data_IF_738513048646
#
_entry.id   IF_738513048646
#
_cell.length_a   1.000
_cell.length_b   1.000
_cell.length_c   1.000
_cell.angle_alpha   90.00
_cell.angle_beta   90.00
_cell.angle_gamma   90.00
#
_symmetry.space_group_name_H-M   'P 1'
#
loop_
_entity.id
_entity.type
_entity.pdbx_description
1 polymer ?
#
# COMPACT_ATOMS: atom_id res chain seq x y z
N UNK A 1 16.31 2.55 39.88
CA UNK A 1 15.32 1.21 39.10
C UNK A 1 14.44 2.06 38.26
N UNK A 2 13.92 0.98 37.26
CA UNK A 2 13.03 1.16 36.16
C UNK A 2 11.47 1.07 36.33
N UNK A 3 11.04 2.60 36.97
CA UNK A 3 9.76 2.42 37.11
C UNK A 3 8.37 1.40 36.31
N UNK A 4 8.93 1.66 34.89
CA UNK A 4 7.96 1.05 33.49
C UNK A 4 7.69 -0.66 33.94
N UNK A 5 9.57 -1.05 33.70
CA UNK A 5 9.45 -2.44 34.21
C UNK A 5 9.15 -3.05 35.63
N UNK A 6 8.86 -2.29 36.53
CA UNK A 6 8.17 -2.55 37.83
C UNK A 6 6.61 -2.63 37.58
N UNK A 7 5.99 -1.89 37.52
CA UNK A 7 4.68 -1.20 36.76
C UNK A 7 4.51 -2.80 35.69
N UNK A 8 5.16 -2.58 34.60
CA UNK A 8 4.78 -3.90 33.67
C UNK A 8 4.65 -4.93 34.39
N UNK A 9 6.00 -4.89 35.19
CA UNK A 9 5.59 -7.25 36.20
C UNK A 9 4.47 -6.93 37.03
N UNK A 10 4.34 -5.72 38.06
CA UNK A 10 3.21 -5.70 38.71
C UNK A 10 2.31 -6.11 38.21
N UNK A 11 1.28 -5.64 36.88
CA UNK A 11 0.46 -5.41 36.50
C UNK A 11 -0.33 -7.06 35.28
N UNK A 12 1.01 -6.65 34.84
CA UNK A 12 1.01 -7.47 33.27
C UNK A 12 0.04 -7.32 32.36
N UNK A 13 -0.61 -6.15 32.21
CA UNK A 13 -1.21 -5.44 30.83
C UNK A 13 -0.65 -4.08 30.77
N UNK A 14 -0.97 -3.60 29.46
CA UNK A 14 -0.69 -2.39 28.80
C UNK A 14 -1.45 -1.19 29.50
N UNK A 15 -2.77 -1.28 29.34
CA UNK A 15 -4.00 -0.53 30.03
C UNK A 15 -4.51 -1.09 31.34
N UNK A 16 -4.35 0.10 32.21
CA UNK A 16 -5.21 -0.10 33.36
C UNK A 16 -6.43 0.71 33.62
N UNK A 17 -7.27 0.22 34.09
CA UNK A 17 -8.68 1.23 34.30
C UNK A 17 -8.25 2.10 35.68
N UNK A 18 -9.29 3.23 35.86
CA UNK A 18 -9.41 4.11 36.80
C UNK A 18 -9.12 3.52 37.91
N UNK A 19 -9.77 2.90 38.44
CA UNK A 19 -9.67 2.24 39.98
C UNK A 19 -8.08 1.81 40.21
N UNK A 20 -7.65 0.94 39.46
CA UNK A 20 -6.33 0.40 39.68
C UNK A 20 -5.03 1.52 39.69
N UNK A 21 -5.52 2.28 38.47
CA UNK A 21 -4.89 4.25 38.90
C UNK A 21 -4.27 5.11 40.00
N UNK A 22 -6.13 5.16 40.40
CA UNK A 22 -6.12 5.84 41.82
C UNK A 22 -5.17 5.01 42.81
N UNK A 23 -5.55 3.84 42.85
CA UNK A 23 -4.82 3.09 44.02
C UNK A 23 -3.11 2.93 43.94
N UNK A 24 -3.06 3.22 42.53
CA UNK A 24 -1.02 3.31 42.66
C UNK A 24 0.06 4.55 42.68
N UNK A 25 -1.56 5.77 42.75
CA UNK A 25 -1.22 7.20 42.80
C UNK A 25 -1.49 7.99 44.38
N UNK A 26 -2.17 6.63 45.17
CA UNK A 26 -2.63 6.70 45.85
C UNK A 26 -3.85 8.03 46.53
N UNK A 27 -4.64 8.41 45.13
CA UNK A 27 -5.12 9.15 44.96
C UNK A 27 -7.35 8.77 45.10
N UNK A 28 -8.05 9.91 45.73
CA UNK A 28 -9.27 9.72 45.46
C UNK A 28 -10.08 9.35 43.95
N UNK A 29 -11.10 8.86 43.55
CA UNK A 29 -11.46 8.70 42.34
C UNK A 29 -12.14 10.16 42.02
N UNK A 30 -11.89 10.95 42.71
CA UNK A 30 -12.52 12.43 42.41
C UNK A 30 -11.01 13.18 41.79
N UNK A 31 -10.27 13.29 42.39
CA UNK A 31 -8.69 13.35 41.96
C UNK A 31 -8.11 13.15 40.62
N UNK A 32 -8.46 12.02 40.75
CA UNK A 32 -7.87 11.16 39.40
C UNK A 32 -8.64 11.63 38.19
N UNK A 33 -10.02 11.65 38.33
CA UNK A 33 -11.04 12.16 37.10
C UNK A 33 -10.40 13.39 36.91
N UNK A 34 -10.01 14.51 37.76
CA UNK A 34 -9.51 15.52 37.29
C UNK A 34 -8.33 15.44 36.41
N UNK A 35 -7.59 14.84 36.88
CA UNK A 35 -6.41 14.42 36.45
C UNK A 35 -6.58 14.07 35.31
N UNK A 36 -7.51 13.21 34.64
CA UNK A 36 -7.63 12.72 33.10
C UNK A 36 -8.86 13.60 32.12
N UNK A 37 -9.62 14.42 32.74
CA UNK A 37 -10.29 15.61 32.60
C UNK A 37 -9.42 17.16 32.10
N UNK A 38 -8.53 17.31 32.91
CA UNK A 38 -7.57 18.44 32.67
C UNK A 38 -6.31 17.92 31.71
N UNK A 39 -6.22 16.81 30.82
CA UNK A 39 -5.33 16.18 30.42
C UNK A 39 -3.81 15.97 31.02
N UNK A 40 -4.08 16.07 32.22
CA UNK A 40 -2.38 15.98 32.97
C UNK A 40 -1.88 14.26 33.06
N UNK A 41 -3.01 13.70 33.02
CA UNK A 41 -2.59 12.16 32.88
C UNK A 41 -3.24 11.37 32.17
N UNK A 42 -2.90 11.70 30.45
CA UNK A 42 -3.18 11.04 29.69
C UNK A 42 -4.44 9.74 29.55
N UNK A 43 -5.43 9.48 28.80
CA UNK A 43 -6.06 8.78 28.84
C UNK A 43 -7.09 8.17 27.87
N UNK A 44 -7.58 6.83 27.18
CA UNK A 44 -8.16 6.19 26.22
C UNK A 44 -9.52 5.93 27.02
N UNK A 45 -10.73 6.06 26.26
CA UNK A 45 -12.23 6.05 26.88
C UNK A 45 -12.36 5.10 25.66
N UNK A 46 -13.05 3.58 26.51
CA UNK A 46 -13.42 2.37 25.90
C UNK A 46 -15.06 2.34 26.58
N UNK A 47 -15.71 2.10 25.89
CA UNK A 47 -17.16 1.60 26.54
C UNK A 47 -17.59 2.80 27.54
N UNK A 48 -17.27 4.15 27.71
CA UNK A 48 -17.57 5.00 28.87
C UNK A 48 -17.02 5.13 29.91
N UNK A 49 -15.47 4.15 29.76
CA UNK A 49 -14.81 3.97 30.57
C UNK A 49 -13.06 4.48 30.10
N UNK A 50 -12.38 5.25 31.55
CA UNK A 50 -11.02 5.47 31.03
C UNK A 50 -10.08 4.52 31.47
N UNK A 51 -8.73 4.21 30.63
CA UNK A 51 -7.62 3.70 30.71
C UNK A 51 -6.51 3.98 30.61
N UNK A 52 -5.73 4.06 31.73
CA UNK A 52 -3.81 4.88 31.09
C UNK A 52 -3.41 4.08 30.89
N UNK A 53 -2.63 4.01 29.87
CA UNK A 53 -1.46 3.10 29.51
C UNK A 53 -0.14 3.13 31.12
N UNK A 54 0.25 2.04 30.95
CA UNK A 54 1.06 1.87 32.01
C UNK A 54 2.82 3.14 31.93
N UNK A 55 2.63 3.03 30.18
CA UNK A 55 3.52 4.35 29.92
C UNK A 55 3.13 5.56 30.72
N UNK A 56 1.88 6.36 30.19
CA UNK A 56 1.67 7.31 30.91
C UNK A 56 1.45 6.94 32.48
N UNK A 57 1.63 6.13 33.09
CA UNK A 57 1.35 6.50 34.21
C UNK A 57 2.70 6.23 34.77
N UNK A 58 3.85 5.34 34.06
CA UNK A 58 5.57 5.85 34.35
C UNK A 58 5.61 7.08 34.33
N UNK A 59 5.64 7.66 33.53
CA UNK A 59 5.96 8.96 32.99
C UNK A 59 4.94 10.14 34.00
N UNK A 60 4.22 10.06 34.53
CA UNK A 60 3.74 10.64 35.55
C UNK A 60 4.30 10.62 36.97
N UNK A 61 4.35 8.90 37.29
CA UNK A 61 5.38 9.07 37.96
C UNK A 61 7.12 9.06 38.40
N UNK A 62 7.95 10.28 37.09
CA UNK A 62 8.63 11.30 37.02
C UNK A 62 9.70 10.11 36.29
N UNK A 63 9.34 8.60 35.47
CA UNK A 63 10.11 8.26 34.18
C UNK A 63 10.25 8.92 33.59
N UNK A 64 11.50 9.09 33.06
CA UNK A 64 12.14 10.12 31.23
C UNK A 64 12.63 9.36 30.72
N UNK A 65 11.68 8.90 29.52
CA UNK A 65 12.31 8.11 28.28
C UNK A 65 13.99 8.72 27.82
N UNK A 66 14.86 7.88 28.21
CA UNK A 66 15.69 7.69 27.40
C UNK A 66 16.14 7.60 25.63
N UNK A 67 16.08 9.19 25.51
CA UNK A 67 15.45 8.96 23.97
C UNK A 67 16.44 8.21 23.32
N UNK A 68 16.59 6.53 23.10
CA UNK A 68 17.16 6.08 21.95
C UNK A 68 16.18 5.82 20.93
N UNK A 69 16.62 6.75 19.81
CA UNK A 69 15.40 6.45 18.58
C UNK A 69 15.98 5.19 17.70
N UNK A 70 15.81 4.12 18.37
CA UNK A 70 15.24 2.51 17.51
C UNK A 70 16.24 1.68 17.73
N UNK A 71 15.58 0.63 18.27
CA UNK A 71 15.41 -0.55 18.48
C UNK A 71 14.30 -0.95 18.79
N UNK A 72 13.08 -1.34 17.60
CA UNK A 72 12.04 -2.41 18.66
C UNK A 72 12.57 -3.50 18.37
N UNK A 73 12.91 -4.06 19.77
CA UNK A 73 13.19 -5.71 20.01
C UNK A 73 12.00 -6.51 19.35
N UNK A 74 12.16 -7.65 18.32
CA UNK A 74 10.71 -7.96 18.44
C UNK A 74 10.35 -9.19 19.59
N UNK A 75 9.07 -9.30 19.58
CA UNK A 75 8.50 -10.30 20.08
C UNK A 75 6.76 -10.60 20.25
N UNK A 76 6.01 -11.45 19.38
CA UNK A 76 4.57 -11.03 19.50
C UNK A 76 3.62 -9.80 18.83
N UNK A 77 3.67 -9.83 17.57
CA UNK A 77 2.17 -9.55 17.12
C UNK A 77 1.92 -10.78 16.03
N UNK A 78 0.61 -11.23 16.19
CA UNK A 78 0.27 -12.49 15.49
C UNK A 78 -0.77 -11.77 13.72
N UNK A 79 -0.96 -12.81 13.20
CA UNK A 79 -1.67 -12.27 11.69
C UNK A 79 -3.23 -12.06 12.02
N UNK A 80 -3.02 -11.09 11.63
CA UNK A 80 -4.97 -10.66 11.31
C UNK A 80 -4.76 -9.55 10.09
N UNK A 81 -5.78 -9.83 9.13
CA UNK A 81 -6.37 -8.48 8.32
C UNK A 81 -5.36 -7.14 8.02
N UNK A 82 -4.78 -6.92 6.45
CA UNK A 82 -5.58 -7.32 5.52
C UNK A 82 -6.89 -6.30 5.39
N UNK A 83 -7.10 -5.22 5.85
CA UNK A 83 -7.97 -4.43 4.95
C UNK A 83 -7.22 -2.84 4.76
N UNK A 84 -7.12 -2.22 3.17
CA UNK A 84 -7.38 -0.54 3.84
C UNK A 84 -7.99 -0.34 2.27
N UNK A 85 -8.83 0.72 2.38
CA UNK A 85 -9.63 1.22 1.53
C UNK A 85 -8.64 2.48 0.99
N UNK A 86 -8.90 3.24 0.46
CA UNK A 86 -9.96 2.99 -0.85
C UNK A 86 -9.42 3.67 -2.35
N UNK A 87 -10.48 3.15 -3.42
CA UNK A 87 -10.07 4.01 -4.93
C UNK A 87 -10.21 5.49 -5.25
N UNK A 88 -10.07 5.93 -6.03
CA UNK A 88 -10.18 7.66 -6.61
C UNK A 88 -11.63 7.72 -6.82
N UNK A 89 -12.17 8.79 -6.34
CA UNK A 89 -11.86 9.86 -5.36
C UNK A 89 -10.94 11.30 -6.07
N UNK A 90 -11.12 11.33 -6.98
CA UNK A 90 -10.54 12.69 -7.90
C UNK A 90 -12.10 13.97 -7.50
N UNK A 91 -11.68 14.95 -6.81
CA UNK A 91 -12.69 15.97 -7.36
C UNK A 91 -12.38 16.77 -8.56
N UNK A 92 -13.03 16.52 -8.95
CA UNK A 92 -13.65 18.01 -9.90
C UNK A 92 -14.62 18.37 -9.65
N UNK A 93 -15.14 20.06 -10.11
CA UNK A 93 -16.41 20.25 -10.11
C UNK A 93 -17.11 20.43 -10.94
N UNK A 94 -18.21 20.04 -11.50
CA UNK A 94 -19.07 20.19 -12.35
C UNK A 94 -20.10 21.19 -12.19
N UNK A 95 -20.77 21.91 -13.32
CA UNK A 95 -21.50 22.76 -13.42
C UNK A 95 -22.43 22.01 -13.37
N UNK A 96 -24.37 22.09 -12.66
CA UNK A 96 -25.07 21.38 -13.27
C UNK A 96 -25.52 20.55 -15.02
N UNK A 97 -25.63 19.87 -15.43
CA UNK A 97 -26.78 19.50 -15.90
C UNK A 97 -26.95 18.57 -15.60
N UNK A 98 -28.50 17.95 -16.23
CA UNK A 98 -29.98 16.79 -15.22
C UNK A 98 -29.52 15.65 -16.31
N UNK A 99 -29.49 14.29 -14.98
CA UNK A 99 -30.35 13.91 -15.60
C UNK A 99 -29.51 12.11 -15.87
N UNK A 100 -28.87 11.84 -14.28
CA UNK A 100 -28.14 10.30 -14.54
C UNK A 100 -28.78 9.47 -13.60
N UNK A 101 -28.72 8.44 -14.53
CA UNK A 101 -30.09 7.01 -14.80
C UNK A 101 -29.21 6.09 -13.41
N UNK A 102 -29.71 5.77 -12.10
CA UNK A 102 -29.03 5.43 -11.38
C UNK A 102 -29.30 3.57 -11.89
N UNK A 103 -28.07 3.30 -12.06
CA UNK A 103 -27.93 1.51 -12.36
C UNK A 103 -27.77 1.33 -11.01
N UNK A 104 -28.84 0.06 -10.55
CA UNK A 104 -28.88 -1.17 -9.28
C UNK A 104 -28.43 -2.15 -9.33
N UNK A 105 -27.43 -2.67 -8.39
CA UNK A 105 -26.97 -4.15 -8.36
C UNK A 105 -27.39 -4.39 -7.55
N UNK A 106 -26.86 -6.03 -7.29
CA UNK A 106 -26.95 -6.78 -6.05
C UNK A 106 -26.39 -7.89 -6.20
N UNK A 107 -26.53 -8.97 -5.17
CA UNK A 107 -25.67 -9.96 -5.06
C UNK A 107 -26.59 -11.31 -4.22
N UNK A 108 -25.72 -12.70 -4.23
CA UNK A 108 -26.94 -13.71 -3.75
C UNK A 108 -25.42 -14.17 -3.09
N UNK A 109 -26.55 -14.62 -1.54
CA UNK A 109 -25.03 -15.03 -0.41
C UNK A 109 -25.84 -16.42 0.05
N UNK A 110 -24.97 -17.65 0.27
CA UNK A 110 -25.26 -18.55 1.38
C UNK A 110 -25.21 -18.63 2.61
N UNK A 111 -26.80 -18.36 3.73
CA UNK A 111 -26.67 -18.75 5.24
C UNK A 111 -26.51 -19.94 5.79
N UNK A 112 -26.42 -19.52 6.79
CA UNK A 112 -25.93 -20.73 7.81
C UNK A 112 -26.69 -21.46 7.76
N UNK A 113 -27.37 -21.57 7.59
CA UNK A 113 -29.12 -22.32 7.67
C UNK A 113 -29.82 -22.85 6.36
N UNK A 114 -28.66 -22.64 5.33
CA UNK A 114 -28.55 -23.12 3.85
C UNK A 114 -29.36 -22.26 2.94
N UNK A 115 -29.49 -21.43 3.05
CA UNK A 115 -30.87 -20.53 2.27
C UNK A 115 -29.94 -19.71 1.88
N UNK A 116 -30.72 -19.08 0.64
CA UNK A 116 -30.01 -17.87 -0.02
C UNK A 116 -30.44 -16.56 -0.04
N UNK A 117 -29.64 -15.66 0.45
CA UNK A 117 -30.32 -14.57 0.83
C UNK A 117 -29.68 -13.46 -0.32
N UNK A 118 -30.63 -12.73 -1.46
CA UNK A 118 -30.46 -11.88 -1.96
C UNK A 118 -30.18 -10.32 -1.41
N UNK A 119 -29.35 -9.75 -1.50
CA UNK A 119 -29.57 -8.84 -1.24
C UNK A 119 -29.19 -7.26 -2.31
N UNK A 120 -30.15 -5.91 -2.85
CA UNK A 120 -30.05 -5.19 -3.63
C UNK A 120 -29.54 -3.91 -3.54
N UNK A 121 -28.43 -3.40 -3.61
CA UNK A 121 -28.11 -1.94 -3.19
C UNK A 121 -28.94 -1.01 -3.69
N UNK A 122 -29.66 0.08 -2.73
CA UNK A 122 -30.74 0.85 -2.99
C UNK A 122 -30.20 2.53 -2.69
N UNK A 123 -28.50 2.25 -2.70
CA UNK A 123 -27.88 3.62 -2.64
C UNK A 123 -27.73 4.04 -1.28
N UNK A 124 -27.81 5.04 -0.43
CA UNK A 124 -27.60 5.43 0.65
C UNK A 124 -28.66 6.40 1.05
N UNK A 125 -29.40 6.19 1.96
CA UNK A 125 -30.28 7.25 3.00
C UNK A 125 -29.59 8.46 3.34
N UNK A 126 -30.44 9.81 3.85
CA UNK A 126 -29.96 10.84 3.96
C UNK A 126 -28.78 10.89 4.72
N UNK A 127 -29.06 10.09 5.98
CA UNK A 127 -27.97 9.88 7.12
C UNK A 127 -26.51 8.98 6.67
N UNK A 128 -26.37 9.31 5.12
CA UNK A 128 -25.50 8.42 4.33
C UNK A 128 -25.30 6.91 5.04
N UNK A 129 -26.06 6.09 5.48
CA UNK A 129 -25.85 5.10 5.89
C UNK A 129 -26.39 4.18 4.53
N UNK A 130 -26.19 2.86 4.30
CA UNK A 130 -26.59 1.94 2.89
C UNK A 130 -27.35 1.63 3.12
N UNK A 131 -28.35 1.81 2.04
CA UNK A 131 -30.22 1.75 1.93
C UNK A 131 -29.82 0.03 1.35
N UNK A 132 -29.90 -1.05 1.52
CA UNK A 132 -30.54 -2.33 0.73
C UNK A 132 -31.74 -2.88 0.97
N UNK A 133 -32.13 -3.68 0.17
CA UNK A 133 -33.68 -4.26 -0.29
C UNK A 133 -32.97 -5.73 0.02
N UNK A 134 -33.47 -6.47 0.92
CA UNK A 134 -32.96 -7.81 1.23
C UNK A 134 -34.26 -9.05 1.41
N UNK A 135 -34.06 -10.45 0.58
CA UNK A 135 -34.76 -11.02 0.46
C UNK A 135 -34.24 -12.65 0.77
N UNK A 136 -34.78 -13.42 1.64
CA UNK A 136 -34.22 -14.96 1.27
C UNK A 136 -35.30 -15.87 1.03
N UNK A 137 -34.46 -17.07 0.11
CA UNK A 137 -35.08 -18.32 -0.55
C UNK A 137 -34.27 -19.40 -0.21
N UNK A 138 -35.13 -20.29 -0.32
CA UNK A 138 -34.38 -22.06 -0.06
C UNK A 138 -33.68 -22.77 -1.12
N UNK A 139 -34.33 -21.80 -2.21
CA UNK A 139 -33.89 -22.46 -3.47
C UNK A 139 -33.20 -21.58 -4.49
N UNK A 140 -31.46 -22.01 -4.91
CA UNK A 140 -30.69 -21.04 -5.75
C UNK A 140 -31.44 -20.38 -6.77
N UNK A 141 -32.64 -21.24 -7.62
CA UNK A 141 -32.50 -20.47 -8.76
C UNK A 141 -33.93 -19.89 -8.46
N UNK A 142 -34.68 -19.90 -7.56
CA UNK A 142 -35.67 -18.78 -6.88
C UNK A 142 -35.20 -17.91 -6.80
N UNK A 143 -34.12 -17.82 -6.08
CA UNK A 143 -32.86 -16.63 -5.35
C UNK A 143 -32.64 -15.92 -6.56
N UNK A 144 -31.65 -16.50 -7.68
CA UNK A 144 -31.29 -15.71 -8.97
C UNK A 144 -32.58 -15.19 -9.84
N UNK A 145 -33.96 -15.60 -10.07
CA UNK A 145 -34.81 -15.36 -10.90
C UNK A 145 -35.54 -14.05 -10.06
N UNK A 146 -35.43 -14.42 -8.75
CA UNK A 146 -35.82 -12.79 -7.83
C UNK A 146 -34.81 -11.56 -7.92
N UNK A 147 -33.46 -11.85 -8.24
CA UNK A 147 -32.37 -10.77 -8.18
C UNK A 147 -32.46 -10.13 -9.37
N UNK A 148 -32.97 -11.20 -10.50
CA UNK A 148 -33.01 -10.69 -12.03
C UNK A 148 -34.62 -9.60 -12.26
N UNK A 149 -35.27 -10.38 -11.90
CA UNK A 149 -36.67 -9.62 -12.15
C UNK A 149 -36.71 -8.66 -11.26
N UNK A 150 -35.72 -7.97 -10.41
CA UNK A 150 -35.94 -7.00 -9.16
C UNK A 150 -34.82 -5.84 -10.22
N UNK A 151 -34.22 -6.35 -10.66
CA UNK A 151 -32.80 -5.25 -10.67
C UNK A 151 -33.54 -4.84 -12.37
N UNK A 152 -34.04 -6.09 -13.21
CA UNK A 152 -34.98 -5.36 -14.58
C UNK A 152 -35.76 -4.16 -13.93
N UNK A 153 -36.60 -4.43 -13.03
CA UNK A 153 -37.50 -3.43 -12.69
C UNK A 153 -37.12 -2.41 -12.85
N UNK A 154 -36.00 -2.72 -11.78
CA UNK A 154 -35.08 -1.07 -11.05
C UNK A 154 -34.42 -0.29 -12.14
N UNK A 155 -33.68 -0.90 -12.94
CA UNK A 155 -32.97 -0.87 -14.31
C UNK A 155 -33.74 -0.23 -15.18
N UNK A 156 -35.15 0.01 -15.36
CA UNK A 156 -35.93 0.50 -16.77
C UNK A 156 -35.74 -1.16 -17.74
N UNK A 157 -35.45 -1.86 -17.69
CA UNK A 157 -35.57 -3.00 -18.33
C UNK A 157 -36.61 -3.57 -18.67
N UNK A 158 -37.41 -3.54 -19.93
CA UNK A 158 -39.02 -4.08 -19.98
C UNK A 158 -38.49 -5.57 -20.64
N UNK A 159 -38.27 -6.18 -19.82
CA UNK A 159 -38.38 -7.40 -20.04
C UNK A 159 -40.00 -7.78 -20.34
N UNK A 160 -39.90 -7.85 -21.69
CA UNK A 160 -41.20 -8.03 -22.10
C UNK A 160 -41.04 -9.94 -22.30
N UNK A 161 -41.91 -10.30 -21.26
CA UNK A 161 -42.01 -11.55 -21.00
C UNK A 161 -43.41 -11.91 -21.96
N UNK A 162 -42.59 -12.87 -23.06
CA UNK A 162 -43.65 -13.56 -23.86
C UNK A 162 -44.31 -14.71 -23.09
N UNK A 163 -46.16 -14.07 -23.03
CA UNK A 163 -46.82 -15.04 -22.92
C UNK A 163 -47.50 -15.55 -23.54
N UNK A 164 -46.93 -16.76 -23.66
CA UNK A 164 -47.55 -17.92 -25.38
C UNK A 164 -49.12 -18.02 -25.15
N UNK A 165 -49.75 -17.77 -25.89
CA UNK A 165 -50.80 -18.73 -26.75
C UNK A 165 -50.09 -19.09 -27.52
N UNK A 166 -50.90 -20.16 -28.21
CA UNK A 166 -50.08 -21.32 -29.20
C UNK A 166 -49.84 -20.52 -30.38
N UNK A 167 -48.85 -20.88 -31.50
CA UNK A 167 -48.69 -20.83 -32.20
C UNK A 167 -48.05 -19.68 -32.88
N UNK A 168 -47.02 -19.47 -32.75
CA UNK A 168 -45.74 -19.17 -34.13
C UNK A 168 -44.48 -19.17 -33.72
N UNK A 169 -43.93 -19.66 -35.10
CA UNK A 169 -42.13 -19.90 -34.73
C UNK A 169 -41.71 -18.31 -35.22
N UNK A 170 -40.85 -18.08 -33.87
CA UNK A 170 -40.22 -16.80 -34.07
C UNK A 170 -38.67 -17.06 -33.71
N UNK A 171 -37.99 -17.23 -34.92
CA UNK A 171 -36.64 -17.86 -34.51
C UNK A 171 -36.00 -16.28 -34.52
N UNK A 172 -35.62 -16.28 -33.67
CA UNK A 172 -34.45 -14.86 -32.55
C UNK A 172 -33.44 -15.45 -32.93
N UNK A 173 -33.13 -14.67 -34.16
CA UNK A 173 -31.79 -14.43 -34.24
C UNK A 173 -30.91 -13.51 -33.29
N UNK A 174 -30.44 -14.71 -32.40
CA UNK A 174 -29.48 -13.91 -31.44
C UNK A 174 -28.51 -13.20 -32.61
N UNK A 175 -28.24 -12.23 -32.27
CA UNK A 175 -26.78 -11.96 -32.61
C UNK A 175 -25.50 -11.86 -31.69
N UNK A 176 -25.38 -13.01 -31.61
CA UNK A 176 -24.04 -13.42 -30.90
C UNK A 176 -22.87 -12.54 -31.51
N UNK A 177 -22.53 -11.35 -30.89
CA UNK A 177 -21.28 -10.95 -31.45
C UNK A 177 -20.51 -12.03 -31.14
N UNK A 178 -19.09 -12.27 -31.69
CA UNK A 178 -17.95 -13.61 -31.94
C UNK A 178 -17.38 -13.18 -30.56
N UNK A 179 -17.22 -13.53 -29.44
CA UNK A 179 -16.22 -13.22 -28.47
C UNK A 179 -14.69 -13.02 -28.78
N UNK A 180 -14.43 -12.14 -29.67
CA UNK A 180 -12.84 -11.82 -29.86
C UNK A 180 -11.95 -11.51 -29.12
N UNK A 181 -11.27 -12.76 -28.70
CA UNK A 181 -10.15 -12.22 -27.80
C UNK A 181 -9.15 -11.87 -28.38
N UNK A 182 -8.26 -11.21 -27.68
CA UNK A 182 -7.24 -10.50 -28.19
C UNK A 182 -6.18 -11.35 -28.32
N UNK A 183 -5.71 -10.55 -29.86
CA UNK A 183 -4.61 -11.39 -30.93
C UNK A 183 -3.20 -10.95 -30.20
N UNK A 184 -3.28 -10.09 -29.48
CA UNK A 184 -1.68 -9.42 -28.76
C UNK A 184 -1.13 -10.34 -28.01
N UNK A 185 0.28 -10.29 -28.21
CA UNK A 185 1.31 -10.77 -27.43
C UNK A 185 1.31 -10.52 -25.75
N UNK A 186 1.95 -11.22 -24.93
CA UNK A 186 1.88 -11.03 -23.62
C UNK A 186 2.70 -9.54 -23.59
N UNK A 187 3.85 -9.58 -24.22
CA UNK A 187 4.37 -8.15 -24.49
C UNK A 187 3.77 -6.91 -24.54
N UNK A 188 3.22 -7.14 -25.76
CA UNK A 188 2.26 -5.95 -26.38
C UNK A 188 0.92 -5.38 -25.37
N UNK A 189 0.68 -6.50 -24.65
CA UNK A 189 -1.01 -6.72 -24.29
C UNK A 189 -0.32 -6.06 -22.73
N UNK A 190 0.93 -6.30 -22.09
CA UNK A 190 1.71 -5.93 -20.53
C UNK A 190 2.23 -4.57 -20.82
N UNK A 191 2.65 -4.14 -21.95
CA UNK A 191 2.90 -2.78 -22.17
C UNK A 191 2.00 -1.97 -22.68
N UNK A 192 1.18 -1.94 -23.34
CA UNK A 192 -0.19 -1.05 -23.25
C UNK A 192 -1.30 -1.27 -22.06
N UNK A 193 -1.50 -2.57 -21.40
CA UNK A 193 -1.68 -1.79 -19.84
C UNK A 193 -1.05 -1.67 -18.80
N UNK A 194 -0.03 -1.28 -18.79
CA UNK A 194 0.89 -0.37 -18.23
C UNK A 194 1.02 1.02 -18.64
N UNK A 195 0.80 1.44 -19.85
CA UNK A 195 0.38 2.33 -20.19
C UNK A 195 -0.77 3.34 -20.13
N UNK A 196 -1.94 2.27 -20.16
CA UNK A 196 -2.96 2.99 -19.32
C UNK A 196 -2.79 3.48 -18.34
N UNK A 197 -2.03 2.94 -17.67
CA UNK A 197 -2.08 3.28 -16.06
C UNK A 197 -2.96 2.03 -15.44
N UNK A 198 -2.55 1.64 -14.11
CA UNK A 198 -2.71 0.49 -13.05
C UNK A 198 -3.45 1.39 -11.82
N UNK A 199 -4.94 1.63 -11.72
CA UNK A 199 -5.16 2.14 -10.58
C UNK A 199 -4.27 4.09 -9.97
N UNK A 200 -3.67 3.81 -9.51
CA UNK A 200 -2.98 5.77 -8.49
C UNK A 200 -1.56 5.18 -8.98
N UNK A 201 -1.07 4.21 -10.00
CA UNK A 201 0.54 3.95 -10.07
C UNK A 201 1.35 5.01 -10.75
N UNK A 202 2.51 5.83 -10.00
CA UNK A 202 2.66 6.62 -10.81
C UNK A 202 3.52 6.17 -11.85
N UNK A 203 4.42 6.71 -12.63
CA UNK A 203 5.41 6.23 -13.73
C UNK A 203 6.40 4.95 -12.76
N UNK A 204 7.29 5.62 -11.55
CA UNK A 204 8.06 5.08 -11.30
C UNK A 204 7.66 3.61 -10.63
N UNK A 205 6.28 3.39 -10.16
CA UNK A 205 5.12 2.26 -10.36
C UNK A 205 5.52 1.57 -10.94
N UNK A 206 5.30 1.87 -12.37
CA UNK A 206 5.01 1.12 -13.75
C UNK A 206 5.96 0.75 -14.05
N UNK A 207 7.17 1.62 -13.73
CA UNK A 207 8.55 0.80 -14.62
C UNK A 207 8.98 -0.46 -13.43
N UNK A 208 8.69 -0.52 -12.43
CA UNK A 208 8.75 -1.70 -11.53
C UNK A 208 7.75 -2.76 -11.61
N UNK A 209 6.72 -2.88 -12.16
CA UNK A 209 6.16 -3.80 -13.17
C UNK A 209 6.65 -4.11 -13.94
N UNK A 210 7.54 -3.05 -14.82
CA UNK A 210 7.74 -3.89 -16.36
C UNK A 210 9.34 -4.02 -15.47
N UNK A 211 9.90 -4.03 -15.07
CA UNK A 211 11.15 -4.76 -14.26
C UNK A 211 11.09 -6.19 -13.58
N UNK A 212 9.50 -5.66 -13.21
CA UNK A 212 8.89 -7.25 -12.78
C UNK A 212 8.49 -8.40 -13.54
N UNK A 213 8.31 -8.21 -14.64
CA UNK A 213 7.90 -8.46 -15.89
C UNK A 213 8.56 -8.93 -16.90
N UNK A 214 10.02 -8.48 -16.95
CA UNK A 214 10.78 -8.44 -17.72
C UNK A 214 11.62 -9.88 -17.22
N UNK A 215 11.53 -10.38 -16.86
CA UNK A 215 12.35 -11.60 -16.82
C UNK A 215 11.21 -13.21 -17.04
N UNK A 216 10.08 -12.89 -16.99
CA UNK A 216 8.92 -13.82 -17.61
C UNK A 216 8.83 -13.46 -18.97
N UNK A 217 9.03 -12.29 -19.94
CA UNK A 217 8.85 -11.61 -20.72
C UNK A 217 10.05 -12.25 -21.77
N UNK A 218 10.84 -12.74 -21.24
CA UNK A 218 11.97 -13.94 -22.04
C UNK A 218 11.09 -14.97 -22.03
N UNK A 219 10.30 -15.65 -21.67
CA UNK A 219 9.82 -16.72 -21.98
C UNK A 219 8.24 -17.12 -22.40
N UNK A 220 7.59 -15.81 -22.30
CA UNK A 220 5.94 -15.74 -22.81
C UNK A 220 6.07 -14.97 -23.39
N UNK A 221 6.67 -13.63 -23.78
CA UNK A 221 6.36 -12.05 -24.53
C UNK A 221 5.93 -12.43 -25.55
N UNK A 222 6.47 -13.40 -26.41
CA UNK A 222 5.72 -13.22 -27.96
C UNK A 222 4.73 -14.37 -28.02
N UNK A 223 4.31 -14.79 -27.11
CA UNK A 223 3.16 -15.68 -26.75
C UNK A 223 2.00 -15.24 -26.90
N UNK A 224 0.74 -14.98 -28.05
CA UNK A 224 -0.15 -14.32 -27.31
C UNK A 224 -1.00 -15.23 -26.29
N UNK A 225 -1.58 -14.04 -25.54
CA UNK A 225 -2.30 -13.71 -24.52
C UNK A 225 -3.16 -15.17 -24.45
N UNK A 226 -4.15 -15.24 -25.45
CA UNK A 226 -5.40 -16.79 -25.95
C UNK A 226 -4.22 -17.77 -25.63
N UNK A 227 -2.71 -17.92 -25.95
CA UNK A 227 -1.88 -19.23 -26.49
C UNK A 227 -1.28 -19.80 -24.80
N UNK A 228 -1.59 -18.60 -23.96
CA UNK A 228 -0.41 -18.79 -22.43
C UNK A 228 -1.48 -19.40 -21.48
N UNK A 229 -1.48 -20.98 -21.06
CA UNK A 229 -2.43 -21.86 -20.13
C UNK A 229 -1.24 -21.47 -18.78
N UNK A 230 -1.95 -21.87 -17.62
CA UNK A 230 -1.80 -22.69 -16.44
C UNK A 230 -0.46 -22.95 -16.11
N UNK A 231 -0.09 -24.07 -17.29
CA UNK A 231 1.25 -25.01 -17.22
C UNK A 231 2.09 -24.10 -17.99
N UNK A 232 2.00 -23.37 -18.50
CA UNK A 232 3.03 -22.13 -19.40
C UNK A 232 3.42 -21.50 -18.41
N UNK A 233 2.88 -20.94 -17.10
CA UNK A 233 2.96 -19.99 -16.74
C UNK A 233 4.03 -21.26 -15.28
N UNK A 234 3.35 -21.84 -14.69
CA UNK A 234 4.20 -22.95 -13.91
C UNK A 234 5.50 -22.92 -14.40
N UNK A 235 5.61 -23.55 -15.72
CA UNK A 235 6.95 -24.12 -16.62
C UNK A 235 8.05 -22.51 -16.08
N UNK A 236 7.41 -21.37 -16.62
CA UNK A 236 7.85 -20.34 -16.37
C UNK A 236 8.54 -19.82 -14.95
N UNK A 237 7.37 -19.85 -14.48
CA UNK A 237 7.72 -19.49 -12.55
C UNK A 237 9.32 -20.46 -12.17
N UNK A 238 9.01 -22.08 -12.83
CA UNK A 238 9.55 -23.00 -12.76
C UNK A 238 11.32 -22.87 -12.89
N UNK A 239 11.54 -22.41 -14.18
CA UNK A 239 12.80 -21.57 -14.15
C UNK A 239 13.15 -20.87 -13.45
N UNK A 240 12.31 -19.62 -13.29
CA UNK A 240 12.52 -18.61 -12.63
C UNK A 240 13.23 -18.91 -10.91
N UNK A 241 12.63 -19.93 -10.47
CA UNK A 241 12.98 -19.56 -8.39
C UNK A 241 14.63 -20.46 -8.37
N UNK A 242 14.90 -20.96 -9.20
CA UNK A 242 16.60 -20.93 -9.25
C UNK A 242 17.67 -19.67 -9.14
N UNK A 243 16.87 -18.88 -9.84
CA UNK A 243 17.66 -17.80 -10.47
C UNK A 243 17.44 -16.24 -9.66
N UNK A 244 16.28 -16.42 -9.15
CA UNK A 244 15.82 -15.13 -8.39
C UNK A 244 15.73 -14.90 -6.83
N UNK A 245 16.04 -14.23 -6.69
CA UNK A 245 15.38 -14.16 -4.73
C UNK A 245 13.71 -14.11 -4.72
N UNK A 246 13.44 -14.77 -2.96
CA UNK A 246 12.00 -14.59 -2.87
C UNK A 246 11.13 -13.51 -3.45
N UNK A 247 12.04 -12.61 -2.88
CA UNK A 247 11.08 -11.22 -3.24
C UNK A 247 11.18 -10.52 -4.39
N UNK A 248 12.10 -10.96 -5.04
CA UNK A 248 12.13 -10.47 -6.89
C UNK A 248 11.03 -11.45 -7.83
N UNK A 249 11.06 -12.58 -7.39
CA UNK A 249 9.76 -13.89 -7.98
C UNK A 249 8.65 -13.95 -7.27
N UNK A 250 8.67 -13.03 -6.43
CA UNK A 250 7.35 -12.37 -5.57
C UNK A 250 6.50 -11.28 -6.25
N UNK A 251 7.31 -10.64 -7.02
CA UNK A 251 7.17 -9.34 -7.06
C UNK A 251 6.80 -9.52 -8.71
N UNK A 252 7.26 -10.61 -9.56
CA UNK A 252 6.98 -11.08 -10.78
C UNK A 252 6.02 -11.60 -10.47
N UNK A 253 5.40 -12.50 -10.29
CA UNK A 253 4.52 -13.18 -9.75
C UNK A 253 3.34 -12.55 -9.83
N UNK A 254 3.12 -11.76 -8.74
CA UNK A 254 2.06 -10.70 -8.51
C UNK A 254 1.81 -9.51 -9.53
N UNK A 255 2.83 -9.34 -10.20
CA UNK A 255 2.54 -8.36 -11.35
C UNK A 255 2.05 -9.18 -12.20
N UNK A 256 2.44 -10.77 -12.66
CA UNK A 256 1.95 -11.02 -14.03
C UNK A 256 0.57 -11.45 -13.76
N UNK A 257 0.59 -12.00 -12.53
CA UNK A 257 -0.92 -12.16 -12.05
C UNK A 257 -1.97 -10.97 -12.09
N UNK A 258 -1.84 -9.93 -12.01
CA UNK A 258 -2.38 -8.14 -12.04
C UNK A 258 -2.69 -8.29 -13.68
N UNK A 259 -1.75 -8.75 -14.22
CA UNK A 259 -1.93 -8.48 -16.26
C UNK A 259 -3.02 -9.73 -16.35
N UNK A 260 -2.98 -10.99 -16.50
CA UNK A 260 -3.90 -11.39 -16.48
C UNK A 260 -5.14 -11.56 -15.90
N UNK A 261 -5.20 -10.99 -14.68
CA UNK A 261 -6.70 -10.86 -13.80
C UNK A 261 -7.16 -9.63 -14.88
N UNK A 262 -6.66 -8.77 -15.18
CA UNK A 262 -6.93 -7.10 -16.15
C UNK A 262 -7.60 -8.23 -17.36
N UNK A 263 -6.91 -9.16 -18.07
CA UNK A 263 -7.12 -9.42 -19.36
C UNK A 263 -8.61 -10.34 -19.35
N UNK A 264 -8.85 -11.11 -17.97
CA UNK A 264 -9.58 -11.87 -17.85
C UNK A 264 -10.75 -10.63 -17.54
N UNK A 265 -10.94 -9.44 -16.37
CA UNK A 265 -11.67 -8.50 -16.24
C UNK A 265 -12.23 -7.80 -17.36
N UNK A 266 -11.76 -7.51 -18.29
CA UNK A 266 -12.03 -6.91 -19.53
C UNK A 266 -12.90 -8.22 -20.77
N UNK A 267 -12.20 -9.44 -20.53
CA UNK A 267 -12.50 -10.12 -21.49
C UNK A 267 -11.74 -10.81 -22.71
N UNK A 268 -10.61 -10.25 -22.66
CA UNK A 268 -9.68 -10.40 -23.77
C UNK A 268 -9.13 -11.96 -23.68
N UNK A 269 -9.30 -12.53 -22.64
CA UNK A 269 -8.95 -13.67 -22.17
C UNK A 269 -9.88 -14.72 -22.11
N UNK A 270 -10.17 -15.52 -22.03
CA UNK A 270 -11.68 -16.79 -21.53
C UNK A 270 -11.58 -17.42 -20.07
N UNK A 271 -10.33 -17.16 -19.73
CA UNK A 271 -10.30 -18.08 -18.14
C UNK A 271 -9.28 -17.64 -16.94
N UNK A 272 -9.40 -17.14 -15.95
CA UNK A 272 -8.59 -16.48 -15.29
C UNK A 272 -7.55 -18.16 -14.38
N UNK A 273 -5.77 -17.65 -15.20
CA UNK A 273 -5.07 -18.63 -15.13
C UNK A 273 -4.34 -18.91 -13.96
N UNK A 274 -4.83 -17.61 -12.84
CA UNK A 274 -4.46 -17.75 -11.92
C UNK A 274 -4.65 -18.37 -10.19
N UNK A 275 -6.59 -18.32 -10.74
CA UNK A 275 -7.03 -19.16 -9.87
C UNK A 275 -6.72 -20.52 -8.68
N UNK A 276 -5.50 -20.97 -9.51
CA UNK A 276 -5.47 -22.18 -8.90
C UNK A 276 -3.65 -22.04 -9.06
N UNK A 277 -3.11 -21.50 -9.50
CA UNK A 277 -1.57 -21.32 -9.13
C UNK A 277 -1.04 -20.47 -8.58
N UNK A 278 -0.39 -21.18 -7.56
CA UNK A 278 0.79 -20.72 -6.45
C UNK A 278 2.15 -20.10 -6.86
N UNK A 279 2.68 -19.23 -6.11
CA UNK A 279 3.79 -18.65 -6.29
C UNK A 279 4.57 -19.39 -5.66
N UNK A 280 6.21 -20.27 -6.56
CA UNK A 280 6.97 -21.13 -6.19
C UNK A 280 7.46 -20.44 -5.23
N UNK A 281 8.38 -21.53 -4.08
CA UNK A 281 9.37 -20.79 -3.21
C UNK A 281 11.04 -20.79 -3.90
N UNK A 282 11.71 -19.79 -3.66
CA UNK A 282 12.79 -19.20 -4.19
C UNK A 282 13.58 -20.38 -3.97
N UNK A 283 14.77 -21.27 -4.76
CA UNK A 283 15.64 -21.96 -4.08
C UNK A 283 16.92 -21.72 -4.28
N UNK A 284 17.18 -20.26 -5.05
CA UNK A 284 18.05 -19.62 -5.00
C UNK A 284 18.82 -19.87 -3.59
N UNK A 285 20.18 -20.24 -3.31
CA UNK A 285 21.25 -19.57 -1.67
C UNK A 285 21.09 -18.28 -1.78
N UNK A 286 20.87 -17.86 -0.39
CA UNK A 286 21.61 -16.72 -0.33
C UNK A 286 22.43 -16.71 0.93
N UNK A 287 23.62 -16.16 0.54
CA UNK A 287 24.55 -15.46 1.52
C UNK A 287 23.91 -14.69 1.71
N UNK A 288 23.45 -13.77 3.09
CA UNK A 288 23.16 -12.35 3.24
C UNK A 288 23.26 -12.74 4.89
N UNK A 289 24.83 -12.05 5.39
CA UNK A 289 24.89 -11.13 6.46
C UNK A 289 24.93 -9.97 5.65
N UNK A 290 24.34 -8.85 5.44
CA UNK A 290 24.34 -7.20 5.24
C UNK A 290 25.24 -7.42 6.87
N UNK A 291 25.62 -6.85 7.56
CA UNK A 291 26.50 -5.96 8.47
C UNK A 291 25.93 -4.34 8.24
N UNK A 292 25.88 -3.63 9.45
CA UNK A 292 26.39 -2.58 9.40
C UNK A 292 27.84 -2.58 9.68
N UNK A 293 28.64 -1.46 9.40
CA UNK A 293 29.72 -1.19 9.09
C UNK A 293 30.18 -0.59 10.81
N UNK A 294 31.19 -1.18 11.03
CA UNK A 294 31.97 -0.80 11.93
C UNK A 294 32.37 0.91 12.56
N UNK A 295 32.55 1.40 13.41
CA UNK A 295 33.09 2.77 13.47
C UNK A 295 34.58 3.00 12.78
N UNK A 296 35.43 2.01 12.96
CA UNK A 296 36.87 1.66 12.09
C UNK A 296 36.24 1.54 10.55
N UNK A 297 35.62 1.00 10.14
CA UNK A 297 34.85 1.14 8.64
C UNK A 297 34.49 2.60 8.22
N UNK A 298 33.88 3.43 9.24
CA UNK A 298 33.07 4.71 9.40
C UNK A 298 34.19 5.28 9.14
N UNK A 299 34.98 5.48 9.89
CA UNK A 299 36.30 6.32 9.78
C UNK A 299 37.46 6.20 8.33
N UNK A 300 37.37 4.79 8.24
CA UNK A 300 38.03 4.79 6.76
C UNK A 300 37.12 5.12 6.36
N UNK A 301 35.89 5.30 5.91
CA UNK A 301 35.15 5.58 4.54
C UNK A 301 35.17 7.22 4.55
N UNK A 302 34.94 7.92 6.07
CA UNK A 302 35.11 9.32 5.99
C UNK A 302 36.44 10.07 5.65
N UNK A 303 37.58 9.37 5.55
CA UNK A 303 39.00 9.53 5.66
C UNK A 303 39.15 9.50 3.87
N UNK A 304 38.67 8.33 3.10
CA UNK A 304 38.95 8.26 1.92
C UNK A 304 38.21 8.82 0.85
N UNK A 305 36.86 9.29 1.64
CA UNK A 305 35.72 9.96 0.66
C UNK A 305 36.58 11.61 0.55
N UNK A 306 37.04 12.42 1.73
CA UNK A 306 37.55 13.49 1.36
C UNK A 306 39.14 13.48 0.86
N UNK A 307 39.70 12.03 0.53
CA UNK A 307 40.61 12.46 -0.61
C UNK A 307 40.61 12.15 -1.74
N UNK A 308 38.66 12.01 -2.40
CA UNK A 308 38.80 10.97 -3.49
C UNK A 308 37.87 12.10 -4.53
N UNK A 309 36.92 13.08 -3.20
CA UNK A 309 36.24 13.86 -3.62
C UNK A 309 35.60 14.88 -2.84
N UNK A 310 35.85 15.99 -3.11
CA UNK A 310 34.87 17.04 -1.83
C UNK A 310 33.68 17.01 -1.98
N UNK A 311 32.57 16.32 -2.52
CA UNK A 311 31.27 16.40 -2.04
C UNK A 311 30.94 15.26 -1.42
N UNK A 312 31.76 14.25 -1.72
CA UNK A 312 31.69 12.70 -1.11
C UNK A 312 31.70 12.63 0.64
N UNK A 313 32.75 13.67 1.12
CA UNK A 313 32.98 13.72 2.67
C UNK A 313 31.93 14.14 3.23
N UNK A 314 31.25 15.89 2.92
CA UNK A 314 30.18 16.12 3.13
C UNK A 314 29.04 15.22 3.36
N UNK A 315 28.69 14.50 2.14
CA UNK A 315 27.42 13.50 2.03
C UNK A 315 27.35 12.33 3.00
N UNK A 316 28.82 11.73 3.36
CA UNK A 316 28.82 10.44 4.47
C UNK A 316 28.54 11.34 5.41
N UNK A 317 29.51 12.02 6.09
CA UNK A 317 29.27 12.81 7.40
C UNK A 317 27.80 13.17 7.66
N UNK A 318 26.90 14.01 6.94
CA UNK A 318 25.31 13.92 7.08
C UNK A 318 24.73 12.69 7.15
N UNK A 319 24.98 11.75 5.92
CA UNK A 319 24.33 10.42 6.11
C UNK A 319 24.88 9.51 7.14
N UNK A 320 25.93 9.59 8.01
CA UNK A 320 26.37 9.01 9.12
C UNK A 320 25.62 9.34 10.52
N UNK A 321 24.80 10.44 10.77
CA UNK A 321 24.25 11.29 11.73
C UNK A 321 22.90 11.16 11.46
N UNK A 322 22.36 11.49 10.29
CA UNK A 322 21.01 11.35 9.91
C UNK A 322 20.26 10.08 9.24
N UNK A 323 20.75 9.20 8.88
CA UNK A 323 20.39 8.14 8.08
C UNK A 323 19.13 8.39 7.06
N UNK A 324 19.18 9.49 6.60
CA UNK A 324 18.53 10.09 5.64
C UNK A 324 18.53 9.24 4.10
N UNK A 325 17.52 8.90 3.19
CA UNK A 325 17.38 7.97 1.87
C UNK A 325 18.09 9.30 0.86
N UNK A 326 18.93 8.50 -0.20
CA UNK A 326 19.58 9.27 -0.52
C UNK A 326 18.80 9.82 -1.41
N UNK A 327 17.53 9.68 -2.08
CA UNK A 327 16.95 11.06 -2.75
C UNK A 327 16.68 11.82 -1.94
N UNK A 328 16.55 11.98 -0.53
CA UNK A 328 16.20 14.04 0.04
C UNK A 328 17.63 14.09 0.58
N UNK A 329 18.68 13.06 0.46
CA UNK A 329 20.25 13.81 0.91
C UNK A 329 19.74 14.69 -0.22
N UNK A 330 20.03 14.39 -2.10
CA UNK A 330 20.44 14.78 -2.89
C UNK A 330 18.98 16.04 -3.15
N UNK A 331 18.22 16.13 -2.20
CA UNK A 331 17.26 17.12 -2.90
C UNK A 331 17.27 18.26 -1.27
N UNK A 332 18.25 18.48 -1.00
CA UNK A 332 18.50 19.27 0.56
C UNK A 332 18.69 20.84 -0.19
N UNK A 333 18.32 21.57 0.45
CA UNK A 333 18.74 23.10 -0.20
C UNK A 333 19.33 23.74 1.12
N UNK A 334 19.98 24.25 0.73
CA UNK A 334 20.57 25.44 1.59
C UNK A 334 19.91 26.44 2.64
N UNK A 335 18.75 26.31 2.46
CA UNK A 335 17.73 27.07 2.97
C UNK A 335 16.57 26.33 4.04
N UNK A 336 17.29 24.56 4.17
CA UNK A 336 16.88 23.78 5.03
C UNK A 336 17.65 23.50 6.13
N UNK A 337 18.85 23.85 6.00
CA UNK A 337 20.13 23.58 7.01
C UNK A 337 20.44 24.57 7.78
N UNK A 338 20.04 24.78 9.29
CA UNK A 338 19.97 25.62 10.27
C UNK A 338 21.44 25.05 11.31
N UNK A 339 22.82 25.79 10.98
CA UNK A 339 24.16 25.75 11.09
C UNK A 339 24.73 25.76 12.26
N UNK A 340 23.51 26.70 12.90
CA UNK A 340 23.51 27.19 14.61
C UNK A 340 23.00 26.37 15.26
N UNK A 341 21.77 25.93 15.19
CA UNK A 341 20.60 24.78 15.74
C UNK A 341 21.24 23.37 15.62
N UNK A 342 22.04 23.25 14.68
CA UNK A 342 22.49 21.66 14.00
C UNK A 342 21.11 21.18 13.58
N UNK A 343 20.45 21.94 13.03
CA UNK A 343 19.68 20.95 12.00
C UNK A 343 19.70 20.63 10.93
N UNK A 344 18.54 20.05 10.52
CA UNK A 344 18.38 19.75 8.87
C UNK A 344 17.23 19.27 8.57
N UNK A 345 16.49 19.87 7.98
CA UNK A 345 14.47 20.23 7.48
C UNK A 345 14.32 19.27 6.18
N UNK A 346 14.06 17.98 5.92
CA UNK A 346 13.72 16.99 5.00
C UNK A 346 12.02 17.22 4.65
N UNK A 347 11.80 18.15 3.44
CA UNK A 347 10.50 18.47 2.71
C UNK A 347 10.65 17.55 1.05
N UNK A 348 11.39 16.99 1.11
CA UNK A 348 11.27 16.49 -0.61
C UNK A 348 12.28 15.61 -0.70
N UNK A 349 12.34 14.81 -1.69
CA UNK A 349 13.28 14.07 -2.45
C UNK A 349 13.29 13.99 -3.67
N UNK A 350 14.49 13.90 -4.58
CA UNK A 350 14.67 13.55 -5.49
C UNK A 350 14.46 12.26 -6.35
N UNK A 351 12.86 12.13 -7.11
CA UNK A 351 13.07 10.57 -8.07
C UNK A 351 12.89 10.86 -9.10
N UNK A 352 12.67 9.92 -10.55
CA UNK A 352 12.85 9.44 -11.24
C UNK A 352 11.03 9.43 -11.86
N UNK A 353 11.10 10.21 -13.00
CA UNK A 353 9.58 9.88 -13.74
C UNK A 353 10.06 9.71 -14.63
N UNK A 354 9.60 8.44 -15.34
CA UNK A 354 9.37 7.85 -16.74
C UNK A 354 8.62 7.89 -17.52
N UNK A 355 9.30 8.22 -19.01
CA UNK A 355 8.30 8.13 -20.09
C UNK A 355 6.92 6.83 -20.62
N UNK A 356 6.70 7.02 -21.32
CA UNK A 356 5.62 5.49 -21.55
C UNK A 356 6.93 4.42 -22.20
N UNK A 357 6.40 3.39 -21.71
CA UNK A 357 6.83 2.02 -22.28
C UNK A 357 6.54 1.46 -23.45
N UNK A 358 7.93 1.27 -24.32
CA UNK A 358 8.20 0.75 -25.62
C UNK A 358 7.94 -0.69 -25.86
N UNK A 359 8.81 -1.37 -24.69
CA UNK A 359 8.81 -2.83 -24.41
C UNK A 359 9.41 -3.03 -23.24
N UNK A 360 8.84 -4.08 -22.63
CA UNK A 360 9.41 -4.67 -21.32
C UNK A 360 10.84 -5.09 -21.52
N UNK A 361 11.51 -5.32 -22.28
CA UNK A 361 12.87 -5.68 -22.18
C UNK A 361 13.86 -4.59 -22.63
N UNK A 362 13.52 -3.32 -22.49
CA UNK A 362 14.24 -1.83 -22.48
C UNK A 362 14.14 -1.28 -21.08
N UNK A 363 15.10 -0.44 -21.05
CA UNK A 363 14.77 0.42 -19.55
C UNK A 363 14.15 1.62 -20.71
N UNK A 364 13.13 2.58 -20.02
CA UNK A 364 12.48 3.52 -20.38
C UNK A 364 13.38 4.43 -20.32
N UNK A 365 13.56 6.00 -20.80
CA UNK A 365 13.83 7.37 -20.63
C UNK A 365 13.35 7.89 -19.63
N UNK A 366 14.19 8.42 -18.51
CA UNK A 366 13.73 9.06 -16.92
C UNK A 366 14.60 10.21 -17.10
N UNK A 367 13.94 11.47 -16.54
CA UNK A 367 14.32 12.47 -15.91
C UNK A 367 14.23 12.56 -14.42
N UNK A 368 14.90 13.34 -13.66
CA UNK A 368 15.53 13.54 -12.66
C UNK A 368 14.07 14.72 -12.16
N UNK A 369 13.26 14.39 -11.25
CA UNK A 369 12.22 15.51 -10.80
C UNK A 369 12.34 15.54 -9.46
N UNK A 370 11.73 16.89 -8.58
CA UNK A 370 11.78 17.00 -7.04
C UNK A 370 10.36 16.27 -7.16
N UNK A 371 10.03 15.51 -5.80
CA UNK A 371 9.05 15.11 -5.14
C UNK A 371 8.98 15.79 -4.13
N UNK A 372 7.83 16.99 -4.05
CA UNK A 372 7.50 16.79 -2.38
C UNK A 372 6.73 15.41 -1.91
N UNK A 373 6.92 15.82 -0.64
CA UNK A 373 6.52 14.46 -0.12
C UNK A 373 4.61 14.50 -0.18
N UNK A 374 4.05 13.39 -0.28
CA UNK A 374 2.52 13.22 0.00
C UNK A 374 1.91 13.22 0.99
N UNK A 375 2.70 13.48 2.14
CA UNK A 375 1.76 13.36 3.53
C UNK A 375 2.50 14.57 4.31
N UNK A 376 1.81 14.90 5.77
CA UNK A 376 2.63 15.96 6.96
C UNK A 376 3.51 14.87 7.07
N UNK A 377 3.55 13.62 7.73
CA UNK A 377 4.57 13.07 8.30
C UNK A 377 5.65 12.58 7.61
N UNK A 378 5.56 12.62 6.32
CA UNK A 378 7.37 13.05 5.69
C UNK A 378 8.03 13.70 5.50
N UNK A 379 7.73 14.94 6.25
CA UNK A 379 8.25 16.29 6.43
C UNK A 379 8.56 16.59 8.19
N UNK A 380 10.22 16.46 8.34
CA UNK A 380 10.62 15.95 9.56
C UNK A 380 12.13 16.97 9.28
N UNK A 381 12.55 17.06 10.93
CA UNK A 381 13.49 17.78 10.93
C UNK A 381 14.04 17.00 11.79
N UNK A 382 16.17 17.00 11.24
CA UNK A 382 16.42 16.03 11.86
C UNK A 382 17.97 16.57 12.75
N UNK A 383 18.91 16.05 13.57
CA UNK A 383 19.62 16.46 14.27
C UNK A 383 21.02 16.08 13.38
N UNK A 384 22.19 17.40 13.17
CA UNK A 384 23.48 16.74 12.73
C UNK A 384 24.66 16.71 13.72
N UNK A 385 24.96 16.15 14.14
CA UNK A 385 26.52 15.96 14.73
C UNK A 385 27.20 17.63 14.52
N UNK A 386 28.62 17.41 14.72
CA UNK A 386 29.50 18.42 14.85
C UNK A 386 30.36 18.00 13.89
N UNK A 387 30.75 16.95 13.05
CA UNK A 387 30.63 16.50 12.03
C UNK A 387 30.59 16.81 10.92
N UNK A 388 29.00 16.85 10.93
CA UNK A 388 28.56 17.18 9.83
C UNK A 388 28.23 18.50 9.61
N UNK A 389 28.21 19.20 10.79
CA UNK A 389 27.94 20.63 10.37
C UNK A 389 29.38 21.53 10.46
N UNK A 390 30.65 20.70 10.38
CA UNK A 390 31.87 21.49 9.95
C UNK A 390 31.69 21.09 8.14
N UNK A 391 31.44 19.35 8.52
CA UNK A 391 31.95 19.31 7.04
C UNK A 391 30.90 20.14 6.05
N UNK A 392 29.57 20.33 6.18
CA UNK A 392 28.72 21.10 5.82
C UNK A 392 29.73 22.62 5.46
N UNK A 393 29.97 23.36 6.91
CA UNK A 393 30.34 24.71 6.21
C UNK A 393 31.98 24.80 5.47
N UNK A 394 32.45 23.50 5.65
CA UNK A 394 33.77 23.52 4.89
C UNK A 394 32.98 23.41 2.99
N UNK A 395 32.06 22.63 3.04
CA UNK A 395 31.65 22.84 1.35
C UNK A 395 31.46 23.56 1.32
N UNK A 396 30.41 24.62 2.01
CA UNK A 396 29.53 25.90 1.90
C UNK A 396 30.64 26.74 1.03
N UNK A 397 31.90 26.87 2.16
CA UNK A 397 33.61 27.68 1.99
C UNK A 397 33.84 27.05 0.27
N UNK A 398 33.54 25.90 0.23
CA UNK A 398 34.06 25.66 -1.28
C UNK A 398 33.43 26.04 -1.98
N UNK A 399 31.92 25.83 -2.25
CA UNK A 399 31.06 26.23 -3.02
C UNK A 399 31.00 27.81 -3.70
N UNK A 400 31.34 28.57 -2.33
CA UNK A 400 31.48 29.95 -2.78
C UNK A 400 32.93 30.66 -3.39
N UNK A 401 33.64 29.84 -3.45
CA UNK A 401 35.19 29.84 -4.34
C UNK A 401 35.17 29.45 -5.63
N UNK A 402 34.13 28.39 -5.86
CA UNK A 402 34.34 27.64 -7.24
C UNK A 402 32.56 27.82 -7.88
N UNK A 403 33.01 29.01 -8.51
CA UNK A 403 31.72 29.41 -9.44
C UNK A 403 31.36 28.27 -10.63
#
# INVERSE_FOLDING_TARGET
>A
MNILKELQAKYNKQLLPEQTVAKELGLTKKELKVLLTEDTLPSIEIDGKHYVSIMELANFLGYKESTDYGQQNAELQSYTELECMTSTGIQIIPEKKDGDVMQYTGSISKLKDGRFMVQIEMGKTADGKRNRKSKSFRDEKLAQQYLDNTLAELNGVVTIMPTTPANNQVVSYMQTQPVTFTDKTFEQYAVETLNKGVGRAGSRTIEGYRISLMQVNKYIGNMKMVDISTDILRNTFEKLFYHYMKASLKKSFVTIKMIFNIAFENGDISNDLFIKLKCPKSRKVVDKKISAYSDEEIQIILRESKKYNEVLYPVFAVLECTGMRPGELRALEWSKIDLKAKTVKIIQAITKEYDELTSLSSCTASRECLSVTKTAYSVRTLQLSDLAVNALKDWRAFLDKSP
#
